data_IF_857576587637
#
_entry.id   IF_857576587637
#
_cell.length_a   1.000
_cell.length_b   1.000
_cell.length_c   1.000
_cell.angle_alpha   90.00
_cell.angle_beta   90.00
_cell.angle_gamma   90.00
#
_symmetry.space_group_name_H-M   'P 1'
#
loop_
_entity.id
_entity.type
_entity.pdbx_description
1 polymer ?
#
# COMPACT_ATOMS: atom_id res chain seq x y z
N UNK A 1 21.97 -9.65 -3.84
CA UNK A 1 20.98 -10.64 -3.28
C UNK A 1 19.52 -10.76 -4.87
N UNK A 2 19.43 -11.78 -5.42
CA UNK A 2 17.98 -11.73 -5.62
C UNK A 2 16.78 -11.85 -5.05
N UNK A 3 15.82 -11.64 -6.07
CA UNK A 3 14.04 -11.29 -5.41
C UNK A 3 13.69 -12.79 -4.77
N UNK A 4 14.57 -13.89 -4.82
CA UNK A 4 14.33 -14.89 -4.49
C UNK A 4 14.81 -15.12 -2.71
N UNK A 5 15.94 -14.50 -2.68
CA UNK A 5 16.54 -14.39 -1.36
C UNK A 5 15.73 -13.49 -0.53
N UNK A 6 15.50 -12.04 -0.63
CA UNK A 6 14.45 -11.28 -0.03
C UNK A 6 13.14 -11.87 0.58
N UNK A 7 12.49 -12.67 -0.34
CA UNK A 7 11.35 -13.10 -0.12
C UNK A 7 11.29 -14.60 1.04
N UNK A 8 12.68 -15.43 1.02
CA UNK A 8 13.25 -15.95 2.37
C UNK A 8 13.46 -15.46 3.33
N UNK A 9 14.39 -13.98 2.90
CA UNK A 9 14.31 -13.08 4.40
C UNK A 9 13.42 -12.71 4.90
N UNK A 10 12.21 -12.33 4.37
CA UNK A 10 11.00 -11.65 5.11
C UNK A 10 10.01 -12.76 5.61
N UNK A 11 10.08 -14.36 5.02
CA UNK A 11 9.56 -15.49 5.51
C UNK A 11 10.20 -15.65 6.34
N UNK A 12 11.74 -15.83 6.68
CA UNK A 12 12.23 -15.90 8.43
C UNK A 12 12.16 -15.11 9.31
N UNK A 13 11.83 -13.83 9.14
CA UNK A 13 11.27 -12.75 10.18
C UNK A 13 9.81 -12.88 10.83
N UNK A 14 9.97 -13.35 11.90
CA UNK A 14 9.04 -13.52 12.81
C UNK A 14 8.41 -12.86 13.16
N UNK A 15 9.16 -11.27 13.51
CA UNK A 15 7.95 -10.27 13.56
C UNK A 15 7.04 -9.63 12.46
N UNK A 16 7.89 -9.55 11.16
CA UNK A 16 7.41 -9.61 10.00
C UNK A 16 6.41 -10.08 9.55
N UNK A 17 6.30 -11.38 9.75
CA UNK A 17 4.71 -12.27 9.75
C UNK A 17 4.01 -12.02 10.47
N UNK A 18 4.48 -12.06 11.80
CA UNK A 18 3.16 -11.64 12.38
C UNK A 18 2.22 -10.53 12.34
N UNK A 19 3.38 -9.00 12.12
CA UNK A 19 3.00 -8.32 11.61
C UNK A 19 1.56 -8.27 10.66
N UNK A 20 2.35 -9.20 9.46
CA UNK A 20 1.20 -9.18 8.29
C UNK A 20 -0.15 -10.06 8.47
N UNK A 21 0.08 -11.10 9.49
CA UNK A 21 -0.64 -12.16 9.45
C UNK A 21 -2.00 -10.87 10.74
N UNK A 22 -1.40 -9.93 11.31
CA UNK A 22 -2.27 -9.07 12.17
C UNK A 22 -3.23 -8.24 11.10
N UNK A 23 -2.57 -7.91 10.00
CA UNK A 23 -3.33 -7.07 8.91
C UNK A 23 -4.13 -7.62 8.19
N UNK A 24 -3.85 -9.06 7.86
CA UNK A 24 -4.31 -10.34 6.80
C UNK A 24 -6.12 -9.88 8.01
N UNK A 25 -6.47 -10.37 9.04
CA UNK A 25 -7.26 -10.44 10.18
C UNK A 25 -7.96 -8.54 9.91
N UNK A 26 -7.69 -7.82 9.87
CA UNK A 26 -8.08 -6.60 10.11
C UNK A 26 -8.57 -7.01 8.17
N UNK A 27 -7.91 -7.27 7.43
CA UNK A 27 -8.53 -6.98 6.25
C UNK A 27 -9.86 -7.65 5.83
N UNK A 28 -9.81 -9.15 6.86
CA UNK A 28 -10.98 -9.71 6.86
C UNK A 28 -12.02 -9.84 7.61
N UNK A 29 -12.23 -8.39 8.53
CA UNK A 29 -13.08 -8.26 9.13
C UNK A 29 -14.02 -7.12 8.33
N UNK A 30 -15.18 -7.08 8.48
CA UNK A 30 -16.17 -6.18 7.70
C UNK A 30 -16.27 -4.40 8.27
N UNK A 31 -15.74 -4.08 7.41
CA UNK A 31 -15.48 -2.50 7.70
C UNK A 31 -17.18 -1.77 7.82
N UNK A 32 -16.88 -0.25 8.15
CA UNK A 32 -18.08 0.54 7.40
C UNK A 32 -18.09 1.17 6.35
N UNK A 33 -16.87 1.52 5.74
CA UNK A 33 -16.54 1.92 4.31
C UNK A 33 -16.74 1.04 2.93
N UNK A 34 -17.15 1.40 2.50
CA UNK A 34 -17.10 0.66 0.91
C UNK A 34 -15.75 1.27 0.02
N UNK A 35 -15.08 0.39 0.41
CA UNK A 35 -13.49 0.19 -0.49
C UNK A 35 -13.56 -0.30 -2.02
N UNK A 36 -12.97 0.67 -2.79
CA UNK A 36 -12.41 0.07 -4.08
C UNK A 36 -11.70 -1.41 -4.25
N UNK A 37 -11.08 -1.36 -3.52
CA UNK A 37 -10.07 -2.38 -3.57
C UNK A 37 -9.01 -2.56 -4.35
N UNK A 38 -9.04 -1.88 -5.12
CA UNK A 38 -7.63 -1.45 -6.56
C UNK A 38 -7.68 0.05 -6.21
N UNK A 39 -7.35 1.12 -5.31
CA UNK A 39 -7.41 2.32 -5.45
C UNK A 39 -5.73 2.73 -5.76
N UNK A 40 -5.82 3.05 -7.46
CA UNK A 40 -4.37 3.40 -7.64
C UNK A 40 -4.68 4.26 -9.14
N UNK A 41 -3.70 5.33 -9.27
CA UNK A 41 -3.85 5.80 -10.61
C UNK A 41 -4.16 5.09 -11.91
N UNK A 42 -4.26 3.73 -11.66
CA UNK A 42 -4.34 2.89 -12.91
C UNK A 42 -5.92 3.10 -13.30
N UNK A 43 -6.51 3.09 -11.86
CA UNK A 43 -8.01 3.10 -11.58
C UNK A 43 -8.93 4.37 -12.12
N UNK A 44 -7.89 5.59 -12.31
CA UNK A 44 -8.70 6.49 -12.78
C UNK A 44 -8.46 7.01 -14.09
N UNK A 45 -9.69 7.58 -14.65
CA UNK A 45 -9.72 8.20 -16.12
C UNK A 45 -9.88 9.83 -16.13
N UNK A 46 -9.24 10.60 -16.81
CA UNK A 46 -8.71 12.07 -16.57
C UNK A 46 -9.73 12.56 -18.03
N UNK A 47 -11.12 13.15 -18.17
CA UNK A 47 -11.73 13.52 -19.26
C UNK A 47 -11.15 14.92 -19.34
N UNK A 48 -10.60 15.26 -20.70
CA UNK A 48 -9.49 16.23 -20.70
C UNK A 48 -10.61 17.21 -20.97
N UNK A 49 -11.89 17.65 -21.56
CA UNK A 49 -12.33 18.54 -21.90
C UNK A 49 -13.19 18.88 -20.77
N UNK A 50 -13.41 18.38 -19.70
CA UNK A 50 -14.35 18.61 -18.32
C UNK A 50 -13.69 18.77 -17.18
N UNK A 51 -12.23 18.84 -17.18
CA UNK A 51 -11.30 18.35 -16.32
C UNK A 51 -11.89 17.38 -15.13
N UNK A 52 -12.52 16.58 -15.17
CA UNK A 52 -13.29 15.78 -14.41
C UNK A 52 -12.18 14.50 -14.04
N UNK A 53 -12.26 13.53 -13.20
CA UNK A 53 -12.20 12.13 -13.10
C UNK A 53 -12.89 11.42 -12.99
N UNK A 54 -12.81 10.26 -13.10
CA UNK A 54 -13.67 9.12 -13.09
C UNK A 54 -12.93 8.02 -12.40
N UNK A 55 -13.18 7.14 -11.06
CA UNK A 55 -13.08 6.13 -10.95
C UNK A 55 -13.56 4.96 -11.67
N UNK A 56 -12.50 4.30 -12.14
CA UNK A 56 -12.97 2.91 -12.97
C UNK A 56 -12.68 1.67 -12.25
N UNK A 57 -13.39 0.48 -12.98
CA UNK A 57 -13.01 -0.95 -12.41
C UNK A 57 -13.14 -1.34 -10.70
N UNK A 58 -14.33 -1.02 -10.66
CA UNK A 58 -14.70 -1.37 -9.00
C UNK A 58 -15.12 -2.85 -8.61
N UNK A 59 -14.60 -3.86 -9.35
CA UNK A 59 -14.38 -5.39 -9.36
C UNK A 59 -13.78 -5.95 -7.88
N UNK A 60 -12.91 -5.36 -7.43
CA UNK A 60 -12.92 -5.60 -6.39
C UNK A 60 -13.05 -4.87 -4.48
N UNK A 61 -14.25 -4.47 -5.14
CA UNK A 61 -15.25 -3.47 -4.24
C UNK A 61 -15.79 -4.26 -2.76
N UNK A 62 -15.52 -4.17 -1.56
CA UNK A 62 -15.88 -4.62 -0.45
C UNK A 62 -15.87 -3.32 0.58
N UNK A 63 -16.44 -4.06 1.96
CA UNK A 63 -16.31 -3.59 3.04
C UNK A 63 -15.45 -3.65 3.98
N UNK A 64 -15.05 -2.41 4.02
CA UNK A 64 -13.48 -2.62 4.78
C UNK A 64 -13.48 -0.98 5.87
N UNK A 65 -11.81 -0.95 6.04
CA UNK A 65 -11.21 -0.14 6.40
C UNK A 65 -11.24 1.22 5.74
N UNK A 66 -10.93 1.90 5.56
CA UNK A 66 -10.80 3.26 4.88
C UNK A 66 -9.26 3.30 4.68
N UNK A 67 -8.43 3.03 5.40
CA UNK A 67 -6.77 2.84 5.57
C UNK A 67 -6.70 2.15 4.47
N UNK A 68 -7.23 0.94 4.16
CA UNK A 68 -6.51 -0.13 3.21
C UNK A 68 -6.56 0.81 1.39
N UNK A 69 -7.39 1.09 1.36
CA UNK A 69 -7.51 2.16 -0.16
C UNK A 69 -6.45 3.56 -0.49
N UNK A 70 -6.26 4.11 0.74
CA UNK A 70 -5.31 5.16 0.89
C UNK A 70 -4.23 4.13 1.19
N UNK A 71 -3.36 3.26 1.82
CA UNK A 71 -2.66 2.61 1.81
C UNK A 71 -1.94 2.11 0.39
N UNK A 72 -3.33 1.55 0.00
CA UNK A 72 -2.90 1.11 -2.12
C UNK A 72 -2.11 1.80 -2.45
N UNK A 73 -3.05 3.60 -2.72
CA UNK A 73 -2.39 4.52 -3.40
C UNK A 73 -1.07 4.97 -2.68
N UNK A 74 -0.83 4.98 -1.02
CA UNK A 74 0.11 5.70 -1.23
C UNK A 74 1.52 4.66 -2.02
N UNK A 75 1.02 3.08 -1.46
CA UNK A 75 2.14 2.23 -1.99
C UNK A 75 2.33 2.42 -3.36
N UNK A 76 1.14 2.58 -4.27
CA UNK A 76 1.27 2.93 -5.72
C UNK A 76 2.22 4.08 -5.83
N UNK A 77 1.96 5.13 -5.22
CA UNK A 77 2.79 6.44 -5.58
C UNK A 77 4.34 6.30 -5.38
N UNK A 78 4.56 5.37 -4.23
CA UNK A 78 6.26 4.74 -4.08
C UNK A 78 6.48 4.27 -5.14
N UNK A 79 5.83 3.45 -5.39
CA UNK A 79 6.13 2.16 -6.61
C UNK A 79 6.69 3.11 -8.00
N UNK A 80 5.59 4.29 -8.04
CA UNK A 80 5.82 4.88 -9.47
C UNK A 80 6.78 6.00 -8.86
N UNK A 81 7.82 6.29 -8.10
CA UNK A 81 9.06 6.88 -7.76
C UNK A 81 8.88 8.05 -7.15
N UNK A 82 7.69 8.59 -6.36
CA UNK A 82 7.42 8.96 -5.31
C UNK A 82 8.32 9.06 -4.28
N UNK A 83 9.12 10.15 -3.54
CA UNK A 83 9.28 9.61 -1.95
C UNK A 83 7.99 9.55 -0.94
N UNK A 84 8.65 8.86 0.09
CA UNK A 84 7.68 8.12 0.54
C UNK A 84 6.70 9.85 1.52
N UNK A 85 7.62 10.46 1.74
CA UNK A 85 7.56 11.99 2.66
C UNK A 85 6.29 12.82 1.27
N UNK A 86 6.20 12.34 -0.24
CA UNK A 86 5.74 12.70 -1.05
C UNK A 86 4.12 12.35 -1.24
N UNK A 87 4.45 11.16 -0.88
CA UNK A 87 3.33 9.93 -0.93
C UNK A 87 1.98 10.15 0.55
N UNK A 88 3.16 10.56 1.44
CA UNK A 88 2.14 10.79 2.48
C UNK A 88 1.36 11.87 2.60
N UNK A 89 1.29 12.91 1.78
CA UNK A 89 0.69 14.25 1.36
C UNK A 89 -0.74 13.60 1.05
N UNK A 90 -1.21 12.13 0.76
CA UNK A 90 -2.25 12.37 0.72
C UNK A 90 -3.06 12.00 1.77
N UNK A 91 -2.31 11.79 3.36
CA UNK A 91 -2.78 11.79 4.58
C UNK A 91 -3.59 13.24 4.79
N UNK A 92 -3.37 14.16 4.68
CA UNK A 92 -3.96 15.53 4.57
C UNK A 92 -5.14 15.62 4.28
N UNK A 93 -5.51 14.96 3.05
CA UNK A 93 -6.92 15.04 2.60
C UNK A 93 -7.89 14.27 3.51
N UNK A 94 -7.17 13.14 3.96
CA UNK A 94 -8.22 12.04 5.17
C UNK A 94 -8.00 12.57 6.74
N UNK A 95 -7.01 13.41 6.99
CA UNK A 95 -7.43 14.32 8.51
C UNK A 95 -8.40 14.70 9.01
N UNK A 96 -9.49 15.01 8.37
CA UNK A 96 -10.54 15.05 8.86
C UNK A 96 -11.59 14.43 9.23
N UNK A 97 -10.86 12.80 9.01
CA UNK A 97 -11.61 11.73 9.18
C UNK A 97 -11.92 11.40 10.53
N UNK A 98 -12.59 11.38 11.51
CA UNK A 98 -12.09 11.18 12.96
C UNK A 98 -11.39 10.02 13.41
N UNK A 99 -12.17 8.48 12.23
CA UNK A 99 -11.04 7.51 12.65
C UNK A 99 -10.53 6.97 11.35
N UNK A 100 -9.44 7.97 11.12
CA UNK A 100 -8.75 7.18 9.89
C UNK A 100 -7.35 7.00 10.56
N UNK A 101 -6.86 6.17 11.19
CA UNK A 101 -5.58 5.82 11.01
C UNK A 101 -4.36 5.32 10.71
N UNK A 102 -3.53 6.81 10.07
CA UNK A 102 -2.61 6.42 9.24
C UNK A 102 -1.35 5.68 9.61
N UNK A 103 -1.18 5.13 10.39
CA UNK A 103 -0.13 4.08 10.60
C UNK A 103 -0.45 2.87 10.22
N UNK A 104 -2.39 2.24 10.25
CA UNK A 104 -2.44 1.25 9.69
C UNK A 104 -2.66 1.42 8.26
N UNK A 105 -2.94 2.68 7.42
CA UNK A 105 -2.70 2.61 6.11
C UNK A 105 -1.48 2.61 5.50
N UNK A 106 -0.68 3.20 6.41
CA UNK A 106 1.13 3.19 6.23
C UNK A 106 1.66 0.87 5.95
N UNK A 107 0.89 0.50 7.36
CA UNK A 107 1.25 -1.22 6.97
C UNK A 107 0.26 -1.41 5.87
N UNK A 108 -0.95 -1.02 5.73
CA UNK A 108 -1.27 -1.66 4.03
C UNK A 108 -0.60 -1.15 3.30
N UNK A 109 0.06 0.15 3.07
CA UNK A 109 1.01 0.68 1.83
C UNK A 109 2.58 -0.51 1.91
N UNK A 110 2.91 -1.06 3.04
CA UNK A 110 3.89 -1.78 3.31
C UNK A 110 3.65 -3.47 2.99
N UNK A 111 2.67 -3.50 2.91
CA UNK A 111 2.12 -5.18 2.66
C UNK A 111 1.97 -5.10 0.43
N UNK A 112 0.71 -3.85 0.06
CA UNK A 112 1.17 -3.26 -1.38
C UNK A 112 2.35 -3.54 -1.49
N UNK A 113 3.61 -3.12 -1.68
CA UNK A 113 4.90 -2.60 -1.72
C UNK A 113 5.44 -4.00 -1.90
N UNK A 114 5.24 -4.44 -0.70
CA UNK A 114 6.07 -6.37 -0.80
C UNK A 114 5.06 -6.73 -2.41
N UNK A 115 3.81 -6.96 -2.20
CA UNK A 115 3.16 -8.06 -3.01
C UNK A 115 3.21 -7.61 -4.60
N UNK A 116 3.77 -6.03 -4.67
CA UNK A 116 3.80 -5.96 -6.25
C UNK A 116 5.70 -5.78 -6.56
N UNK A 117 6.27 -6.38 -5.57
CA UNK A 117 8.09 -6.29 -6.03
C UNK A 117 8.26 -7.29 -5.74
N UNK A 118 8.07 -8.64 -4.67
CA UNK A 118 8.10 -9.93 -4.97
C UNK A 118 6.98 -10.95 -4.72
N UNK A 119 5.58 -10.10 -4.69
CA UNK A 119 4.01 -11.68 -4.27
C UNK A 119 3.86 -11.85 -6.27
N UNK A 120 2.47 -12.54 -5.59
CA UNK A 120 2.09 -12.91 -6.93
C UNK A 120 1.25 -11.96 -8.03
N UNK A 121 1.16 -10.90 -7.19
CA UNK A 121 0.88 -9.70 -8.42
C UNK A 121 2.13 -8.66 -8.66
N UNK A 122 3.59 -9.33 -9.24
CA UNK A 122 4.15 -8.16 -9.31
C UNK A 122 4.10 -7.35 -10.43
N UNK A 123 4.37 -6.16 -10.44
CA UNK A 123 4.29 -4.99 -11.23
C UNK A 123 5.61 -5.40 -12.05
N UNK A 124 5.40 -4.98 -13.69
CA UNK A 124 6.67 -4.93 -14.57
C UNK A 124 7.23 -3.36 -13.90
N UNK A 125 8.36 -3.72 -12.88
CA UNK A 125 9.39 -2.27 -12.49
C UNK A 125 9.53 -2.57 -13.56
N UNK A 126 10.69 -1.22 -13.99
CA UNK A 126 11.76 -0.77 -15.01
C UNK A 126 13.16 -0.49 -13.48
N UNK A 127 13.13 -1.14 -12.91
CA UNK A 127 13.81 -1.44 -11.48
C UNK A 127 14.67 -2.35 -11.50
N UNK A 128 16.14 -2.10 -11.39
CA UNK A 128 17.25 -3.05 -11.27
C UNK A 128 16.87 -3.84 -9.54
N UNK A 129 17.89 -4.68 -9.37
CA UNK A 129 17.67 -5.68 -7.99
C UNK A 129 17.55 -4.83 -7.16
N UNK A 130 19.30 -3.53 -6.93
CA UNK A 130 18.71 -2.96 -5.95
C UNK A 130 17.68 -1.60 -5.46
N UNK A 131 16.83 -1.28 -6.37
CA UNK A 131 16.07 -0.15 -6.14
C UNK A 131 14.72 -1.20 -5.55
N UNK A 132 14.62 -2.29 -6.18
CA UNK A 132 13.50 -3.99 -5.64
C UNK A 132 13.91 -4.02 -3.99
N UNK A 133 15.24 -3.94 -3.53
CA UNK A 133 15.82 -3.86 -2.47
C UNK A 133 15.15 -2.85 -1.43
N UNK A 134 15.52 -1.62 -2.18
CA UNK A 134 15.10 -0.57 -1.22
C UNK A 134 13.14 -0.51 -0.98
N UNK A 135 12.76 -1.05 -1.90
CA UNK A 135 11.66 -0.99 -2.21
C UNK A 135 11.24 -1.59 -1.32
N UNK A 136 11.84 -3.67 -0.75
CA UNK A 136 11.33 -4.17 0.45
C UNK A 136 12.03 -3.84 1.37
N UNK A 137 13.13 -2.91 1.87
CA UNK A 137 13.34 -2.60 2.84
C UNK A 137 12.68 -1.50 3.52
N UNK A 138 11.93 -0.51 2.50
CA UNK A 138 10.98 0.08 2.69
C UNK A 138 9.33 -0.30 3.42
N UNK A 139 9.04 -1.24 2.44
CA UNK A 139 7.79 -1.89 3.01
C UNK A 139 7.98 -2.76 4.47
N UNK A 140 9.24 -3.35 4.51
CA UNK A 140 9.62 -3.95 5.90
C UNK A 140 9.18 -2.89 6.86
N UNK A 141 10.03 -1.75 6.73
CA UNK A 141 9.77 -0.96 7.90
C UNK A 141 8.15 -0.29 7.95
N UNK A 142 7.59 0.34 7.14
CA UNK A 142 6.42 0.22 7.08
C UNK A 142 5.29 -0.66 7.56
N UNK A 143 5.29 -1.90 7.57
CA UNK A 143 4.73 -3.22 8.94
C UNK A 143 5.03 -2.90 9.91
N UNK A 144 6.54 -2.73 9.82
CA UNK A 144 6.99 -3.10 11.75
C UNK A 144 7.06 -1.70 12.82
N UNK A 145 6.81 -0.62 11.74
CA UNK A 145 6.51 0.69 12.43
C UNK A 145 5.94 0.56 13.48
N UNK A 146 5.89 0.66 14.98
CA UNK A 146 4.91 0.69 15.97
C UNK A 146 5.58 2.53 15.82
N UNK A 147 4.85 2.84 16.07
CA UNK A 147 4.51 4.03 17.04
C UNK A 147 5.88 5.51 16.60
N UNK A 148 6.44 5.38 15.43
CA UNK A 148 7.10 6.82 15.15
C UNK A 148 7.69 6.78 13.76
N UNK A 149 6.82 7.14 13.15
CA UNK A 149 6.82 7.50 11.72
C UNK A 149 6.84 9.22 11.11
N UNK A 150 6.22 9.88 12.37
CA UNK A 150 6.21 11.28 12.38
C UNK A 150 6.78 12.56 13.62
#
# INVERSE_FOLDING_TARGET
LGLGALAAELRADVDYVKAVGTLAKIYEQDGTELLHGDFYPGSWLRHLASDSFWVIDPEFCFMGPAEFDVGILVAHLVLGGKSLIRALEVFDLYSSLPQFEPELALRFAGVEIMRRVIGVAQLPLESDINKKSELIACSKKLILSSNHVF
#
